data_IF_188792957349
#
_entry.id   IF_188792957349
#
_cell.length_a   1.000
_cell.length_b   1.000
_cell.length_c   1.000
_cell.angle_alpha   90.00
_cell.angle_beta   90.00
_cell.angle_gamma   90.00
#
_symmetry.space_group_name_H-M   'P 1'
#
loop_
_entity.id
_entity.type
_entity.pdbx_description
1 polymer ?
#
# COMPACT_ATOMS: atom_id res chain seq x y z
N UNK A 1 -3.11 -17.17 -19.56
CA UNK A 1 -4.44 -17.81 -20.66
C UNK A 1 -5.45 -17.96 -19.90
N UNK A 2 -6.62 -17.56 -19.63
CA UNK A 2 -8.25 -18.32 -18.73
C UNK A 2 -8.65 -19.40 -19.77
N UNK A 3 -8.89 -20.45 -18.67
CA UNK A 3 -9.35 -21.92 -19.54
C UNK A 3 -10.61 -21.55 -20.46
N UNK A 4 -11.18 -20.90 -19.97
CA UNK A 4 -12.19 -20.34 -20.36
C UNK A 4 -12.08 -19.79 -22.10
N UNK A 5 -10.94 -18.43 -22.14
CA UNK A 5 -10.67 -17.79 -22.91
C UNK A 5 -9.81 -18.95 -24.30
N UNK A 6 -8.94 -19.50 -23.64
CA UNK A 6 -8.16 -20.97 -24.34
C UNK A 6 -9.64 -21.76 -25.07
N UNK A 7 -10.69 -21.80 -24.75
CA UNK A 7 -11.62 -22.75 -25.21
C UNK A 7 -12.49 -22.75 -25.83
N UNK A 8 -12.63 -20.94 -26.03
CA UNK A 8 -13.01 -20.24 -27.05
C UNK A 8 -12.40 -19.72 -28.05
N UNK A 9 -11.51 -19.69 -27.85
CA UNK A 9 -10.23 -19.13 -29.51
C UNK A 9 -10.22 -20.60 -29.82
N UNK A 10 -10.32 -21.57 -29.33
CA UNK A 10 -9.84 -23.11 -29.76
C UNK A 10 -11.48 -23.25 -30.67
N UNK A 11 -12.14 -23.42 -30.09
CA UNK A 11 -13.97 -23.23 -30.77
C UNK A 11 -13.48 -22.70 -32.07
N UNK A 12 -13.58 -21.45 -32.06
CA UNK A 12 -13.76 -19.98 -32.90
C UNK A 12 -12.70 -20.88 -34.26
N UNK A 13 -11.44 -21.02 -33.68
CA UNK A 13 -10.32 -21.57 -34.36
C UNK A 13 -10.41 -22.66 -35.33
N UNK A 14 -11.07 -23.59 -34.80
CA UNK A 14 -11.91 -24.96 -35.31
C UNK A 14 -12.96 -24.73 -36.65
N UNK A 15 -13.64 -23.40 -35.92
CA UNK A 15 -14.92 -23.14 -37.10
C UNK A 15 -14.36 -22.47 -38.20
N UNK A 16 -12.90 -21.57 -37.87
CA UNK A 16 -12.67 -20.98 -39.14
C UNK A 16 -11.65 -22.20 -40.04
N UNK A 17 -10.96 -23.05 -39.34
CA UNK A 17 -10.99 -24.15 -40.21
C UNK A 17 -11.65 -24.87 -41.17
N UNK A 18 -13.50 -25.00 -40.74
CA UNK A 18 -14.43 -25.77 -41.25
C UNK A 18 -14.75 -24.75 -42.39
N UNK A 19 -14.91 -23.60 -42.28
CA UNK A 19 -14.69 -22.04 -43.28
C UNK A 19 -13.53 -22.16 -44.30
N UNK A 20 -12.60 -22.27 -43.90
CA UNK A 20 -11.20 -22.20 -44.74
C UNK A 20 -10.71 -23.76 -45.62
N UNK A 21 -11.53 -24.81 -44.99
CA UNK A 21 -12.11 -25.86 -46.01
C UNK A 21 -13.02 -26.08 -47.15
N UNK A 22 -13.80 -25.04 -46.91
CA UNK A 22 -15.03 -25.08 -47.77
C UNK A 22 -14.47 -23.79 -48.53
N UNK A 23 -13.71 -23.12 -48.70
CA UNK A 23 -12.94 -22.37 -50.10
C UNK A 23 -12.42 -22.77 -50.67
N UNK A 24 -11.84 -24.05 -50.40
CA UNK A 24 -10.56 -24.90 -51.29
C UNK A 24 -11.15 -25.53 -52.59
N UNK A 25 -12.17 -25.87 -52.97
CA UNK A 25 -12.89 -26.87 -54.20
C UNK A 25 -13.34 -25.52 -55.10
N UNK A 26 -12.53 -25.33 -56.63
CA UNK A 26 -12.23 -24.99 -57.23
C UNK A 26 -13.88 -24.73 -58.41
N UNK A 27 -15.25 -24.97 -57.69
CA UNK A 27 -16.35 -25.27 -58.04
C UNK A 27 -17.18 -23.90 -57.05
N UNK A 28 -16.27 -22.82 -56.48
CA UNK A 28 -17.88 -22.22 -55.58
C UNK A 28 -17.36 -20.53 -56.49
N UNK A 29 -18.53 -20.38 -56.52
CA UNK A 29 -18.79 -19.17 -57.06
C UNK A 29 -18.31 -17.89 -56.55
N UNK A 30 -17.19 -16.85 -57.61
CA UNK A 30 -16.42 -15.51 -57.11
C UNK A 30 -17.38 -15.14 -55.87
N UNK A 31 -18.53 -14.96 -56.23
CA UNK A 31 -19.27 -13.81 -55.03
C UNK A 31 -19.69 -14.94 -53.99
N UNK A 32 -19.46 -16.08 -53.80
CA UNK A 32 -19.78 -17.09 -52.42
C UNK A 32 -18.34 -16.90 -51.83
N UNK A 33 -16.93 -17.07 -52.38
CA UNK A 33 -16.14 -17.10 -52.18
C UNK A 33 -15.83 -15.58 -51.26
N UNK A 34 -16.33 -14.57 -51.96
CA UNK A 34 -15.74 -13.06 -51.41
C UNK A 34 -16.42 -13.29 -50.27
N UNK A 35 -17.81 -13.45 -50.03
CA UNK A 35 -18.77 -13.77 -48.96
C UNK A 35 -18.04 -14.13 -47.91
N UNK A 36 -17.33 -15.63 -47.87
CA UNK A 36 -16.86 -16.01 -47.40
C UNK A 36 -15.02 -16.16 -46.47
N UNK A 37 -14.47 -15.40 -47.40
CA UNK A 37 -12.85 -14.56 -47.24
C UNK A 37 -13.48 -13.51 -45.64
N UNK A 38 -14.61 -12.79 -46.71
CA UNK A 38 -15.08 -11.81 -45.34
C UNK A 38 -15.47 -12.19 -43.54
N UNK A 39 -16.22 -13.06 -44.09
CA UNK A 39 -16.87 -13.74 -42.89
C UNK A 39 -14.97 -14.61 -42.13
N UNK A 40 -14.10 -15.00 -42.88
CA UNK A 40 -12.91 -15.58 -41.95
C UNK A 40 -12.21 -14.16 -41.97
N UNK A 41 -12.14 -13.21 -42.61
CA UNK A 41 -11.72 -11.89 -41.68
C UNK A 41 -12.20 -11.36 -40.36
N UNK A 42 -13.18 -11.35 -40.89
CA UNK A 42 -14.22 -11.26 -39.52
C UNK A 42 -13.77 -12.03 -38.09
N UNK A 43 -13.66 -12.91 -38.96
CA UNK A 43 -13.82 -13.78 -37.34
C UNK A 43 -12.31 -13.97 -36.91
N UNK A 44 -11.09 -13.67 -38.34
CA UNK A 44 -9.42 -13.72 -37.55
C UNK A 44 -9.41 -12.10 -37.00
N UNK A 45 -10.75 -11.00 -37.15
CA UNK A 45 -10.25 -9.94 -36.23
C UNK A 45 -11.03 -10.29 -34.62
N UNK A 46 -11.74 -11.02 -34.54
CA UNK A 46 -12.26 -11.01 -33.70
C UNK A 46 -11.30 -12.17 -32.43
N UNK A 47 -10.84 -13.04 -33.14
CA UNK A 47 -10.04 -13.66 -32.51
C UNK A 47 -8.69 -12.94 -32.24
N UNK A 48 -8.37 -12.03 -32.89
CA UNK A 48 -6.88 -11.30 -33.04
C UNK A 48 -7.65 -10.05 -31.73
N UNK A 49 -8.50 -9.70 -31.40
CA UNK A 49 -9.32 -8.74 -30.68
C UNK A 49 -9.61 -9.70 -29.26
N UNK A 50 -9.75 -10.80 -29.10
CA UNK A 50 -10.17 -11.60 -28.15
C UNK A 50 -8.28 -11.90 -27.15
N UNK A 51 -7.36 -12.41 -28.20
CA UNK A 51 -6.41 -12.73 -27.78
C UNK A 51 -5.58 -11.43 -27.48
N UNK A 52 -5.90 -10.43 -28.14
CA UNK A 52 -5.79 -8.96 -27.36
C UNK A 52 -5.83 -8.64 -26.28
N UNK A 53 -7.40 -9.22 -25.71
CA UNK A 53 -7.76 -8.88 -24.25
C UNK A 53 -6.61 -9.64 -23.15
N UNK A 54 -5.77 -10.43 -23.83
CA UNK A 54 -4.79 -10.96 -22.83
C UNK A 54 -4.04 -10.10 -22.35
N UNK A 55 -4.50 -8.74 -22.10
CA UNK A 55 -3.78 -7.74 -20.88
C UNK A 55 -4.81 -8.06 -19.25
N UNK A 56 -6.08 -9.09 -19.79
CA UNK A 56 -6.50 -9.10 -18.25
C UNK A 56 -5.82 -10.39 -17.33
N UNK A 57 -4.52 -9.75 -17.27
CA UNK A 57 -3.80 -10.68 -15.93
C UNK A 57 -5.54 -10.91 -14.69
N UNK A 58 -5.48 -12.27 -14.23
CA UNK A 58 -5.87 -11.83 -13.28
C UNK A 58 -6.02 -10.94 -12.62
N UNK A 59 -7.17 -9.97 -12.36
CA UNK A 59 -6.88 -8.94 -11.75
C UNK A 59 -6.65 -9.36 -10.06
N UNK A 60 -5.88 -8.54 -9.33
CA UNK A 60 -5.92 -8.67 -8.07
C UNK A 60 -6.97 -8.63 -6.99
N UNK A 61 -7.73 -7.87 -7.92
CA UNK A 61 -9.28 -7.77 -7.23
C UNK A 61 -10.24 -8.84 -7.73
N UNK A 62 -9.82 -10.22 -8.51
CA UNK A 62 -10.92 -11.12 -8.41
C UNK A 62 -10.08 -12.09 -7.34
N UNK A 63 -9.61 -11.79 -6.65
CA UNK A 63 -9.24 -12.51 -5.17
C UNK A 63 -10.34 -12.31 -4.59
N UNK A 64 -10.69 -13.06 -3.73
CA UNK A 64 -12.08 -13.18 -2.27
C UNK A 64 -11.00 -12.31 -1.46
N UNK A 65 -12.27 -11.15 -0.84
CA UNK A 65 -11.86 -10.13 -0.01
C UNK A 65 -10.92 -10.87 1.13
N UNK A 66 -10.67 -12.22 1.75
CA UNK A 66 -10.35 -12.35 2.73
C UNK A 66 -8.71 -12.65 2.57
N UNK A 67 -8.67 -13.16 0.93
CA UNK A 67 -7.10 -13.13 0.08
C UNK A 67 -6.35 -11.50 -0.18
N UNK A 68 -7.28 -11.07 -0.22
CA UNK A 68 -6.93 -9.58 -0.39
C UNK A 68 -6.68 -8.74 0.56
N UNK A 69 -7.56 -9.10 1.98
CA UNK A 69 -7.68 -8.34 3.02
C UNK A 69 -6.18 -8.80 4.03
N UNK A 70 -6.26 -10.24 3.82
CA UNK A 70 -5.55 -10.81 4.97
C UNK A 70 -3.90 -11.41 4.36
N UNK A 71 -3.66 -11.22 2.92
CA UNK A 71 -2.61 -11.53 2.39
C UNK A 71 -1.77 -10.39 1.90
N UNK A 72 -2.53 -9.84 0.87
CA UNK A 72 -1.88 -9.00 -0.07
C UNK A 72 -1.94 -7.65 0.84
N UNK A 73 -2.73 -7.36 1.43
CA UNK A 73 -2.78 -5.93 1.82
C UNK A 73 -2.17 -5.82 3.10
N UNK A 74 -1.12 -6.45 4.05
CA UNK A 74 -0.20 -5.76 4.49
C UNK A 74 1.16 -6.48 3.57
N UNK A 75 1.42 -7.16 2.43
CA UNK A 75 2.38 -7.12 1.56
C UNK A 75 2.63 -5.93 0.94
N UNK A 76 1.52 -5.31 0.24
CA UNK A 76 1.12 -3.87 -0.52
C UNK A 76 1.85 -2.83 -0.02
N UNK A 77 1.16 -2.96 1.40
CA UNK A 77 1.63 -1.57 2.52
C UNK A 77 0.82 -0.53 2.28
N UNK A 78 0.13 0.23 3.61
CA UNK A 78 -1.02 1.20 3.28
C UNK A 78 -0.44 1.79 2.55
N UNK A 79 0.36 2.61 2.45
CA UNK A 79 0.87 3.73 1.36
C UNK A 79 1.33 3.27 0.15
N UNK A 80 1.39 2.10 -0.53
CA UNK A 80 0.94 2.13 -1.93
C UNK A 80 -0.48 1.75 -2.34
N UNK A 81 -0.95 1.59 -1.50
CA UNK A 81 -2.77 1.56 -1.14
C UNK A 81 -3.23 2.47 -1.25
N UNK A 82 -2.93 3.21 -0.67
CA UNK A 82 -4.34 5.04 -0.41
C UNK A 82 -3.17 5.43 -1.08
N UNK A 83 -2.36 5.60 -1.36
CA UNK A 83 -1.33 7.11 -2.21
C UNK A 83 -1.28 6.62 -3.71
N UNK A 84 -0.64 5.26 -4.00
CA UNK A 84 -0.53 4.64 -5.18
C UNK A 84 -1.77 4.28 -6.23
N UNK A 85 -1.80 3.10 -5.76
CA UNK A 85 -3.01 2.13 -6.28
C UNK A 85 -4.71 2.74 -6.45
N UNK A 86 -4.91 2.92 -5.69
CA UNK A 86 -6.20 4.14 -5.78
C UNK A 86 -6.45 4.84 -6.51
N UNK A 87 -4.94 5.68 -6.84
CA UNK A 87 -5.01 6.50 -7.66
C UNK A 87 -4.78 6.42 -9.04
N UNK A 88 -3.95 5.04 -9.39
CA UNK A 88 -3.89 4.68 -10.67
C UNK A 88 -4.89 3.74 -11.33
N UNK A 89 -5.78 3.48 -10.55
CA UNK A 89 -7.19 2.44 -11.17
C UNK A 89 -8.19 2.19 -10.07
N UNK A 90 -9.30 2.45 -10.48
CA UNK A 90 -10.85 3.01 -9.58
C UNK A 90 -10.90 1.62 -8.40
N UNK A 91 -10.52 0.67 -9.30
CA UNK A 91 -10.67 -0.89 -8.52
C UNK A 91 -10.10 -0.77 -7.58
N UNK A 92 -9.32 -0.14 -6.95
CA UNK A 92 -8.50 -0.12 -5.69
C UNK A 92 -8.94 0.81 -4.82
N UNK A 93 -10.03 1.71 -5.55
CA UNK A 93 -11.06 2.86 -4.93
C UNK A 93 -11.90 2.05 -3.71
N UNK A 94 -12.49 1.10 -3.69
CA UNK A 94 -13.20 0.61 -2.55
C UNK A 94 -12.02 -0.02 -1.33
N UNK A 95 -10.95 -1.36 -1.67
CA UNK A 95 -10.12 -1.67 -0.78
C UNK A 95 -9.08 -0.35 0.00
N UNK A 96 -8.93 0.53 -0.89
CA UNK A 96 -7.97 1.63 -0.21
C UNK A 96 -9.20 2.47 1.07
N UNK A 97 -10.35 2.61 1.03
CA UNK A 97 -11.02 2.96 1.79
C UNK A 97 -11.82 2.03 3.06
N UNK A 98 -11.69 0.54 2.51
CA UNK A 98 -11.98 -0.04 3.43
C UNK A 98 -11.55 -0.48 4.61
N UNK A 99 -12.00 -0.63 6.10
CA UNK A 99 -11.11 -0.53 7.37
C UNK A 99 -10.27 -1.93 7.48
N UNK A 100 -10.73 -3.29 7.10
CA UNK A 100 -10.35 -4.55 7.08
C UNK A 100 -9.65 -4.70 6.21
N UNK A 101 -9.46 -3.65 5.60
CA UNK A 101 -7.67 -3.84 4.51
C UNK A 101 -6.72 -3.28 5.21
N UNK A 102 -7.06 -2.74 6.12
CA UNK A 102 -6.01 -1.89 6.41
C UNK A 102 -5.60 -2.06 8.04
N UNK A 103 -5.80 -3.68 8.38
CA UNK A 103 -5.11 -4.16 9.55
C UNK A 103 -4.06 -3.71 10.35
N UNK A 104 -3.06 -3.53 8.85
CA UNK A 104 -1.64 -3.79 9.31
C UNK A 104 -1.34 -2.81 8.01
N UNK A 105 -1.07 -1.52 8.98
CA UNK A 105 0.17 -0.04 8.65
C UNK A 105 1.44 -0.29 8.34
N UNK A 106 1.73 -0.10 6.86
CA UNK A 106 3.03 -0.23 6.53
C UNK A 106 4.09 1.03 5.87
N UNK A 107 4.63 1.76 6.33
CA UNK A 107 5.57 3.05 5.57
C UNK A 107 7.03 2.71 5.38
N UNK A 108 7.10 1.85 4.03
CA UNK A 108 8.86 1.73 4.02
C UNK A 108 9.40 3.08 3.01
N UNK A 109 9.96 3.74 3.76
CA UNK A 109 10.38 5.01 3.06
C UNK A 109 12.04 5.35 3.36
N UNK A 110 12.92 5.31 2.11
CA UNK A 110 14.28 5.95 3.06
C UNK A 110 14.17 7.35 3.05
N UNK A 111 12.90 8.50 3.51
CA UNK A 111 12.79 9.62 3.31
C UNK A 111 12.03 10.17 4.05
N UNK A 112 11.65 11.20 4.41
CA UNK A 112 10.63 11.56 5.03
C UNK A 112 9.42 12.12 4.49
N UNK A 113 8.48 11.20 5.08
CA UNK A 113 6.99 11.42 4.59
C UNK A 113 5.95 12.23 5.59
N UNK A 114 5.65 13.51 4.85
CA UNK A 114 4.93 14.90 5.50
C UNK A 114 3.56 14.42 5.29
N UNK A 115 2.16 13.27 5.72
CA UNK A 115 1.33 13.79 5.72
C UNK A 115 0.67 15.28 6.24
N UNK A 116 -0.03 15.51 4.79
CA UNK A 116 -0.66 17.13 5.72
C UNK A 116 -1.40 16.98 6.34
N UNK A 117 -2.59 17.45 6.79
CA UNK A 117 -3.93 17.14 7.72
C UNK A 117 -5.07 17.08 7.28
N UNK A 118 -5.24 17.25 6.14
CA UNK A 118 -6.40 16.94 5.01
C UNK A 118 -6.04 15.26 5.01
N UNK A 119 -4.82 14.71 4.41
CA UNK A 119 -4.41 13.36 4.55
C UNK A 119 -4.94 12.30 5.43
N UNK A 120 -3.99 13.15 6.91
CA UNK A 120 -4.59 12.53 8.32
C UNK A 120 -5.71 12.39 8.06
N UNK A 121 -6.56 13.30 8.06
CA UNK A 121 -8.40 13.38 8.12
C UNK A 121 -8.78 12.24 7.27
N UNK A 122 -8.68 12.25 6.45
CA UNK A 122 -8.99 11.39 5.36
C UNK A 122 -8.40 10.35 5.84
N UNK A 123 -7.26 9.54 5.76
CA UNK A 123 -6.55 8.40 6.45
C UNK A 123 -7.54 7.54 7.82
N UNK A 124 -7.25 8.63 9.19
CA UNK A 124 -7.90 7.96 10.50
C UNK A 124 -9.36 6.81 10.31
N UNK A 125 -9.97 7.44 9.23
CA UNK A 125 -11.64 6.33 9.49
C UNK A 125 -10.66 4.77 8.32
N UNK A 126 -10.02 5.46 7.94
CA UNK A 126 -9.49 3.95 7.28
C UNK A 126 -8.44 3.08 7.94
N UNK A 127 -8.09 3.84 8.86
CA UNK A 127 -7.11 3.13 9.93
C UNK A 127 -7.59 2.41 11.30
N UNK A 128 -9.14 2.34 11.27
CA UNK A 128 -10.31 2.47 12.45
C UNK A 128 -9.73 0.74 13.12
N UNK A 129 -9.40 0.12 12.29
CA UNK A 129 -9.30 -1.50 12.56
C UNK A 129 -7.84 -2.01 12.64
N UNK A 130 -6.47 -0.44 12.77
CA UNK A 130 -5.30 -1.09 12.36
C UNK A 130 -5.10 -1.83 13.72
N UNK A 131 -4.18 -2.45 14.01
CA UNK A 131 -3.81 -3.45 14.94
C UNK A 131 -1.93 -3.62 15.32
N UNK A 132 -1.66 -3.19 13.64
CA UNK A 132 -0.12 -3.45 13.80
C UNK A 132 0.37 -2.04 13.02
N UNK A 133 1.55 -1.41 13.19
CA UNK A 133 2.15 -0.53 12.31
C UNK A 133 3.92 -0.77 12.19
N UNK A 134 3.85 -0.39 11.24
CA UNK A 134 5.48 -0.85 10.57
C UNK A 134 6.22 0.41 10.34
N UNK A 135 6.64 1.25 10.78
CA UNK A 135 7.28 2.70 9.88
C UNK A 135 8.52 2.76 10.56
N UNK A 136 8.89 2.49 9.11
CA UNK A 136 10.92 2.74 8.76
C UNK A 136 10.94 3.95 7.80
N UNK A 137 10.61 5.00 8.43
CA UNK A 137 11.16 6.22 7.60
C UNK A 137 11.55 7.27 8.27
N UNK A 138 11.36 8.53 7.89
CA UNK A 138 11.91 9.44 8.89
C UNK A 138 11.50 9.60 9.56
N UNK A 139 11.30 9.83 11.05
CA UNK A 139 10.13 10.63 11.80
C UNK A 139 10.08 11.89 12.11
N UNK A 140 9.05 11.89 11.33
CA UNK A 140 8.46 12.86 11.05
C UNK A 140 6.70 13.17 12.16
N UNK A 141 6.46 15.06 12.44
CA UNK A 141 4.86 14.85 13.16
C UNK A 141 3.82 14.37 12.53
N UNK A 142 3.57 14.09 11.20
CA UNK A 142 2.67 13.87 10.62
C UNK A 142 2.79 12.06 10.80
N UNK A 143 4.05 11.55 11.00
CA UNK A 143 3.62 10.11 11.04
C UNK A 143 3.78 9.93 12.48
N UNK A 144 4.24 10.78 13.26
CA UNK A 144 3.71 10.58 14.99
C UNK A 144 2.31 10.87 15.14
N UNK A 145 1.46 12.03 14.48
CA UNK A 145 0.13 12.43 14.94
C UNK A 145 -0.47 10.96 14.01
N UNK A 146 -0.03 10.27 12.66
CA UNK A 146 -0.80 9.15 12.48
C UNK A 146 -1.04 7.75 13.50
N UNK A 147 0.18 8.31 14.05
CA UNK A 147 0.05 6.60 15.27
C UNK A 147 -0.57 6.90 16.00
N UNK A 148 -0.43 8.11 16.99
CA UNK A 148 -1.55 8.70 18.15
C UNK A 148 -2.88 8.28 17.68
N UNK A 149 -3.12 8.65 16.15
CA UNK A 149 -4.86 8.68 15.56
C UNK A 149 -5.67 7.13 15.46
N UNK A 150 -4.30 6.15 15.96
CA UNK A 150 -4.83 4.73 15.58
C UNK A 150 -4.27 4.42 17.19
N UNK A 151 -3.93 5.35 18.08
CA UNK A 151 -3.54 4.85 19.52
C UNK A 151 -4.76 3.45 20.27
N UNK A 152 -5.85 3.98 20.27
CA UNK A 152 -6.93 2.94 20.72
C UNK A 152 -6.75 1.60 20.44
N UNK A 153 -6.37 1.35 18.55
CA UNK A 153 -6.47 0.15 18.55
C UNK A 153 -5.07 -0.88 18.56
N UNK A 154 -4.31 -0.25 17.98
CA UNK A 154 -2.51 -0.45 17.86
C UNK A 154 -1.95 -1.32 19.11
N UNK A 155 -2.01 -2.80 18.66
CA UNK A 155 -1.46 -3.46 19.54
C UNK A 155 -0.16 -3.51 19.46
N UNK A 156 0.27 -3.39 18.25
CA UNK A 156 2.09 -3.79 17.68
C UNK A 156 2.45 -2.41 16.99
N UNK A 157 3.76 -1.94 17.67
CA UNK A 157 4.41 -0.96 17.32
C UNK A 157 6.47 -1.02 16.44
N UNK A 158 6.42 -1.07 15.54
CA UNK A 158 7.55 -1.36 14.95
C UNK A 158 8.02 -0.39 13.87
N UNK A 159 8.75 0.81 14.42
CA UNK A 159 9.03 2.44 14.31
C UNK A 159 10.24 2.28 14.27
N UNK A 160 11.20 2.44 13.09
CA UNK A 160 12.87 2.76 12.77
C UNK A 160 12.64 3.44 11.70
N UNK A 161 14.14 4.68 11.75
CA UNK A 161 14.57 5.76 11.74
C UNK A 161 16.09 5.39 10.95
N UNK A 162 17.09 5.27 10.38
CA UNK A 162 18.24 5.71 10.08
C UNK A 162 18.86 6.70 9.60
N UNK A 163 17.96 8.04 9.60
CA UNK A 163 18.09 9.21 9.53
C UNK A 163 18.83 10.23 10.71
N UNK A 164 19.82 10.56 10.01
CA UNK A 164 20.68 11.64 11.08
C UNK A 164 20.34 13.10 10.69
N UNK A 165 19.17 13.30 10.09
CA UNK A 165 19.02 14.87 9.84
C UNK A 165 18.18 15.21 11.27
N UNK A 166 18.09 16.46 11.69
CA UNK A 166 17.45 17.22 12.47
C UNK A 166 15.99 17.23 11.78
N UNK A 167 15.21 17.35 13.70
CA UNK A 167 13.53 16.85 13.40
C UNK A 167 12.97 17.87 14.21
N UNK A 168 12.16 17.95 13.69
CA UNK A 168 11.12 19.04 14.50
C UNK A 168 10.03 18.31 14.96
N UNK A 169 10.04 17.29 16.49
CA UNK A 169 9.47 17.07 17.21
C UNK A 169 8.54 18.45 18.20
N UNK A 170 7.61 18.81 17.73
CA UNK A 170 6.21 19.77 18.26
C UNK A 170 6.33 19.10 20.00
N UNK A 171 7.15 19.28 21.13
CA UNK A 171 6.45 19.21 21.98
C UNK A 171 5.10 19.61 22.76
N UNK A 172 4.64 18.86 23.10
CA UNK A 172 3.29 19.19 23.76
C UNK A 172 3.61 20.01 24.84
N UNK A 173 2.63 21.12 24.36
CA UNK A 173 2.47 22.15 25.12
C UNK A 173 2.10 21.96 26.41
N UNK A 174 2.71 22.15 27.55
CA UNK A 174 2.32 21.64 29.20
C UNK A 174 0.68 21.93 29.18
N UNK A 175 0.21 22.81 28.74
CA UNK A 175 -1.33 22.84 28.74
C UNK A 175 -2.12 21.92 28.21
N UNK A 176 -1.86 21.12 26.82
CA UNK A 176 -2.32 20.16 25.67
C UNK A 176 -3.37 18.99 26.98
N UNK A 177 -4.67 19.62 27.82
CA UNK A 177 -5.17 18.78 28.13
C UNK A 177 -5.69 16.62 27.74
N UNK A 178 -4.96 16.54 26.61
CA UNK A 178 -4.91 15.01 25.97
C UNK A 178 -3.75 14.55 26.10
N UNK A 179 -2.65 13.75 26.43
CA UNK A 179 -1.81 12.97 27.15
C UNK A 179 -2.32 11.61 25.79
N UNK A 180 -1.34 11.50 24.54
CA UNK A 180 -1.88 10.20 23.88
C UNK A 180 -2.03 8.85 24.81
N UNK A 181 -2.68 8.15 24.51
CA UNK A 181 -3.32 6.92 25.42
C UNK A 181 -3.23 5.86 24.79
N UNK A 182 -2.65 4.86 24.60
CA UNK A 182 -2.22 3.44 24.17
C UNK A 182 -2.89 2.67 24.85
N UNK A 183 -4.07 2.28 24.89
CA UNK A 183 -4.60 1.42 25.81
C UNK A 183 -4.14 -0.17 25.48
N UNK A 184 -3.92 -0.58 24.14
CA UNK A 184 -3.83 -2.08 23.90
C UNK A 184 -2.40 -2.16 23.35
N UNK A 185 -1.64 -1.25 23.22
CA UNK A 185 0.20 -1.63 22.42
C UNK A 185 0.61 -2.66 23.95
N UNK A 186 0.84 -3.66 23.01
CA UNK A 186 1.45 -4.71 23.50
C UNK A 186 3.15 -4.67 23.93
N UNK A 187 3.20 -4.34 22.40
CA UNK A 187 4.78 -4.66 21.31
C UNK A 187 4.88 -3.49 20.84
N UNK A 188 6.28 -3.10 21.40
CA UNK A 188 7.14 -1.94 20.76
C UNK A 188 8.08 -2.45 20.46
N UNK A 189 8.80 -2.02 19.23
CA UNK A 189 10.38 -2.11 18.58
C UNK A 189 10.35 -0.82 18.15
N UNK A 190 11.33 0.30 18.55
CA UNK A 190 11.75 1.27 18.28
C UNK A 190 13.27 1.18 17.84
N UNK A 191 13.52 1.94 17.03
CA UNK A 191 15.32 2.30 16.44
C UNK A 191 15.67 3.86 16.23
N UNK A 192 16.88 4.15 16.52
CA UNK A 192 17.03 5.75 15.43
C UNK A 192 16.05 6.50 15.96
N UNK A 193 15.24 7.50 15.80
CA UNK A 193 14.99 8.64 15.94
C UNK A 193 13.73 8.19 16.85
N UNK A 194 12.67 7.56 16.58
CA UNK A 194 11.64 6.93 16.86
C UNK A 194 11.74 6.33 18.16
N UNK A 195 12.92 5.97 18.94
CA UNK A 195 12.79 5.48 20.40
C UNK A 195 12.81 7.15 21.22
N UNK A 196 12.59 7.94 20.98
CA UNK A 196 12.63 9.20 21.56
C UNK A 196 11.50 9.86 21.49
N UNK A 197 10.25 9.67 20.97
CA UNK A 197 8.48 10.11 20.72
C UNK A 197 7.78 9.60 21.65
N UNK A 198 8.02 8.02 22.48
CA UNK A 198 7.42 8.07 23.53
C UNK A 198 7.67 9.24 24.46
N UNK A 199 8.80 9.93 24.89
CA UNK A 199 8.91 10.54 25.96
C UNK A 199 8.93 12.09 25.63
N UNK A 200 8.88 12.15 24.03
CA UNK A 200 8.56 13.95 24.04
C UNK A 200 7.24 14.07 23.48
N UNK A 201 6.50 13.15 23.77
CA UNK A 201 4.65 13.10 23.59
C UNK A 201 4.03 12.31 24.32
N UNK A 202 5.14 12.15 25.34
CA UNK A 202 4.27 11.72 26.93
C UNK A 202 3.17 10.46 26.63
N UNK A 203 3.94 9.33 25.57
CA UNK A 203 3.21 8.65 25.84
C UNK A 203 2.25 7.57 26.61
N UNK A 204 1.42 7.46 26.78
CA UNK A 204 0.62 6.28 27.86
C UNK A 204 0.74 4.99 27.44
N UNK A 205 1.53 4.15 27.58
CA UNK A 205 1.58 2.86 26.87
C UNK A 205 1.39 1.84 27.86
N UNK A 206 -0.10 1.48 28.31
CA UNK A 206 -1.01 1.15 29.39
C UNK A 206 -1.16 -0.47 29.25
N UNK A 207 -0.49 -1.29 28.17
CA UNK A 207 -0.88 -2.34 28.01
C UNK A 207 0.37 -3.27 27.49
N UNK A 208 1.90 -2.48 27.83
CA UNK A 208 3.06 -2.84 26.97
C UNK A 208 4.10 -4.06 27.88
N UNK A 209 4.04 -4.93 26.95
CA UNK A 209 4.49 -6.04 27.46
C UNK A 209 5.62 -6.51 27.10
N UNK A 210 6.49 -6.00 25.78
CA UNK A 210 7.61 -6.10 25.18
C UNK A 210 8.21 -5.09 24.72
N UNK A 211 9.16 -4.50 25.19
CA UNK A 211 9.86 -3.36 24.59
C UNK A 211 11.27 -3.69 23.82
N UNK A 212 11.46 -3.67 22.47
CA UNK A 212 12.68 -3.89 22.14
C UNK A 212 13.10 -2.29 21.58
N UNK A 213 14.74 -2.44 21.74
CA UNK A 213 15.43 -1.26 21.21
C UNK A 213 16.53 -1.46 20.29
N UNK A 214 16.56 -1.09 18.78
CA UNK A 214 17.61 -1.25 18.39
C UNK A 214 18.89 -0.75 18.42
N UNK A 215 19.90 -1.18 18.70
CA UNK A 215 21.47 -0.61 18.77
C UNK A 215 21.35 0.64 18.08
N UNK A 216 21.71 1.42 18.86
CA UNK A 216 22.42 3.08 17.50
C UNK A 216 23.51 2.65 17.34
N UNK A 217 23.30 3.40 15.71
CA UNK A 217 24.83 3.29 15.16
C UNK A 217 25.56 4.59 16.03
N UNK A 218 26.79 4.55 15.67
CA UNK A 218 27.42 5.61 16.00
C UNK A 218 27.34 6.84 15.49
N UNK A 219 26.57 7.26 14.46
CA UNK A 219 26.60 8.27 13.41
C UNK A 219 25.11 8.61 14.18
N UNK A 220 24.08 7.56 14.43
CA UNK A 220 22.73 8.05 15.24
C UNK A 220 22.75 9.01 16.26
N UNK A 221 24.50 8.58 17.07
CA UNK A 221 24.13 9.10 18.40
C UNK A 221 25.01 10.18 18.68
N UNK A 222 26.11 10.46 17.91
CA UNK A 222 26.54 11.71 17.38
C UNK A 222 25.94 12.93 16.94
N UNK A 223 24.67 12.90 16.11
CA UNK A 223 23.53 13.63 15.39
C UNK A 223 22.57 13.64 16.37
N UNK A 224 22.14 12.90 17.58
CA UNK A 224 21.91 13.02 18.69
C UNK A 224 22.14 13.77 19.35
N UNK A 225 23.50 14.04 19.95
CA UNK A 225 24.27 14.45 20.90
C UNK A 225 24.03 16.22 20.20
N UNK A 226 24.88 16.40 19.38
CA UNK A 226 24.73 17.93 18.26
C UNK A 226 23.16 18.14 18.48
N UNK A 227 21.92 17.56 17.87
CA UNK A 227 20.78 18.02 18.71
C UNK A 227 20.29 18.49 20.01
N UNK A 228 20.77 18.28 20.67
CA UNK A 228 20.29 18.03 22.26
C UNK A 228 21.03 18.68 23.13
N UNK A 229 22.68 18.96 22.34
CA UNK A 229 23.53 20.13 22.72
C UNK A 229 22.87 20.92 23.65
N UNK A 230 22.99 21.58 24.87
CA UNK A 230 22.67 23.14 25.45
C UNK A 230 23.84 24.09 24.57
N UNK A 231 24.42 24.00 23.95
CA UNK A 231 25.64 24.90 23.65
C UNK A 231 25.21 25.00 22.13
N UNK A 232 24.62 24.49 21.59
CA UNK A 232 24.13 24.61 19.91
C UNK A 232 22.56 25.34 19.79
N UNK A 233 22.06 25.72 20.48
CA UNK A 233 21.21 26.76 21.43
C UNK A 233 21.15 28.03 21.43
N UNK A 234 22.83 28.49 21.56
CA UNK A 234 22.87 29.57 21.93
C UNK A 234 24.27 30.70 21.03
N UNK A 235 24.00 30.05 19.37
CA UNK A 235 24.84 30.04 18.44
C UNK A 235 24.31 31.23 17.67
N UNK A 236 22.90 31.24 17.91
CA UNK A 236 22.02 32.48 16.82
C UNK A 236 20.76 33.01 17.95
N UNK A 237 20.85 33.72 18.51
CA UNK A 237 20.49 35.07 18.88
C UNK A 237 21.04 36.24 18.66
#
# INVERSE_FOLDING_TARGET
MCPNVAKMVFLDYERLKVLLSKIAPADTPPSTQDILIGIAQQKLTAMTHNLRLDSLAPSLLTLPDALLFDRLGPLVGTESIIGGLARAHSSFLRPSHDPDMHTTVTFMADRAIHPTDKQLEAWVPRLAKTSRAVVRCHMTMGMVNLLECISETLESLEADSTSTEPHEIDLLDLNSEKEPIFPRLKTVAVGGRWAWVKEQRYWDLRSLECLKLRKQSMQERIAHNHEFDPDSRYGEL
#
